data_IF_953926317682
#
_entry.id   IF_953926317682
#
_cell.length_a   1.000
_cell.length_b   1.000
_cell.length_c   1.000
_cell.angle_alpha   90.00
_cell.angle_beta   90.00
_cell.angle_gamma   90.00
#
_symmetry.space_group_name_H-M   'P 1'
#
loop_
_entity.id
_entity.type
_entity.pdbx_description
1 polymer ?
#
# COMPACT_ATOMS: atom_id res chain seq x y z
N UNK A 1 -7.05 31.25 6.38
CA UNK A 1 -5.69 30.54 5.80
C UNK A 1 -6.54 29.07 6.22
N UNK A 2 -5.85 28.13 4.95
CA UNK A 2 -6.04 26.72 5.33
C UNK A 2 -5.29 26.14 6.01
N UNK A 3 -5.70 25.65 7.15
CA UNK A 3 -4.68 24.84 7.98
C UNK A 3 -4.16 23.36 7.33
N UNK A 4 -2.65 23.34 7.22
CA UNK A 4 -1.69 22.13 6.13
C UNK A 4 -1.66 21.39 7.65
N UNK A 5 -2.91 20.33 6.53
CA UNK A 5 -2.85 18.98 7.45
C UNK A 5 -1.44 18.36 7.28
N UNK A 6 -0.83 17.75 8.03
CA UNK A 6 0.03 16.78 8.04
C UNK A 6 0.02 15.18 7.34
N UNK A 7 0.18 14.47 6.65
CA UNK A 7 0.15 13.32 6.18
C UNK A 7 -0.04 12.14 7.84
N UNK A 8 0.59 12.19 8.65
CA UNK A 8 0.33 11.47 9.67
C UNK A 8 -0.82 12.03 10.43
N UNK A 9 -1.60 13.22 10.38
CA UNK A 9 -3.05 13.55 10.73
C UNK A 9 -3.85 12.94 10.13
N UNK A 10 -3.75 12.39 8.20
CA UNK A 10 -4.85 11.82 7.53
C UNK A 10 -4.49 10.48 7.89
N UNK A 11 -3.93 9.50 8.00
CA UNK A 11 -3.35 8.22 8.55
C UNK A 11 -4.07 8.48 9.91
N UNK A 12 -4.00 9.32 10.85
CA UNK A 12 -5.02 8.99 12.07
C UNK A 12 -6.32 8.69 11.67
N UNK A 13 -7.13 9.57 11.21
CA UNK A 13 -8.43 9.50 10.44
C UNK A 13 -8.54 8.13 9.98
N UNK A 14 -7.72 8.14 9.25
CA UNK A 14 -8.08 6.52 8.55
C UNK A 14 -8.34 5.45 9.64
N UNK A 15 -7.06 5.33 10.34
CA UNK A 15 -7.30 4.01 11.62
C UNK A 15 -8.34 4.30 12.30
N UNK A 16 -9.04 5.27 12.12
CA UNK A 16 -10.27 5.23 12.93
C UNK A 16 -11.44 4.57 12.53
N UNK A 17 -11.11 4.49 11.40
CA UNK A 17 -11.95 4.18 10.32
C UNK A 17 -13.02 2.69 10.98
N UNK A 18 -14.30 2.28 11.04
CA UNK A 18 -14.53 1.22 11.20
C UNK A 18 -14.68 0.00 10.15
N UNK A 19 -14.26 0.29 8.98
CA UNK A 19 -13.87 -0.57 7.83
C UNK A 19 -12.05 -1.33 7.82
N UNK A 20 -11.93 -0.36 8.52
CA UNK A 20 -10.30 -1.07 8.91
C UNK A 20 -10.50 -1.64 9.84
N UNK A 21 -10.96 -1.61 11.40
CA UNK A 21 -11.08 -2.06 12.29
C UNK A 21 -11.97 -3.44 12.10
N UNK A 22 -12.41 -3.16 11.36
CA UNK A 22 -13.84 -4.79 10.75
C UNK A 22 -12.70 -5.72 10.12
N UNK A 23 -11.85 -5.05 8.69
CA UNK A 23 -10.77 -5.78 8.44
C UNK A 23 -9.65 -6.32 9.10
N UNK A 24 -9.04 -5.86 10.17
CA UNK A 24 -8.05 -6.43 11.28
C UNK A 24 -8.61 -7.74 11.80
N UNK A 25 -10.14 -7.43 12.18
CA UNK A 25 -11.17 -8.28 12.82
C UNK A 25 -10.91 -9.46 12.22
N UNK A 26 -11.77 -9.58 11.20
CA UNK A 26 -12.21 -10.39 10.15
C UNK A 26 -11.10 -11.75 9.19
N UNK A 27 -9.90 -10.54 9.12
CA UNK A 27 -8.54 -11.52 8.95
C UNK A 27 -7.76 -12.36 10.18
N UNK A 28 -8.49 -12.18 10.88
CA UNK A 28 -8.29 -13.38 11.78
C UNK A 28 -9.17 -14.87 12.03
N UNK A 29 -10.66 -14.64 11.14
CA UNK A 29 -11.41 -15.55 11.03
C UNK A 29 -11.13 -15.98 9.77
N UNK A 30 -10.64 -15.48 8.68
CA UNK A 30 -11.07 -15.89 7.40
C UNK A 30 -9.67 -15.54 6.38
N UNK A 31 -9.81 -16.93 5.34
CA UNK A 31 -8.13 -16.82 5.02
C UNK A 31 -8.29 -15.39 3.88
N UNK A 32 -9.28 -15.03 3.03
CA UNK A 32 -9.74 -14.33 1.99
C UNK A 32 -10.56 -12.90 2.29
N UNK A 33 -9.90 -12.35 2.49
CA UNK A 33 -10.95 -11.29 2.68
C UNK A 33 -11.03 -9.50 1.29
N UNK A 34 -11.99 -9.52 0.91
CA UNK A 34 -11.71 -8.99 -0.13
C UNK A 34 -12.41 -7.70 0.00
N UNK A 35 -11.59 -6.32 -0.26
CA UNK A 35 -11.62 -5.24 0.33
C UNK A 35 -11.90 -4.30 -1.27
N UNK A 36 -12.81 -3.57 -1.30
CA UNK A 36 -13.42 -2.70 -2.81
C UNK A 36 -13.61 -1.15 -2.56
N UNK A 37 -13.90 -0.06 -3.31
CA UNK A 37 -13.97 1.11 -3.07
C UNK A 37 -12.33 2.02 -2.61
N UNK A 38 -11.21 1.02 -2.85
CA UNK A 38 -9.92 1.61 -2.27
C UNK A 38 -9.14 2.05 -3.54
N UNK A 39 -8.92 3.34 -4.27
CA UNK A 39 -8.71 4.41 -4.99
C UNK A 39 -7.97 5.26 -4.82
N UNK A 40 -6.38 5.56 -5.58
CA UNK A 40 -5.52 6.12 -5.40
C UNK A 40 -4.81 5.60 -3.88
N UNK A 41 -4.17 6.63 -3.50
CA UNK A 41 -3.66 6.40 -2.49
C UNK A 41 -4.51 6.01 -1.01
N UNK A 42 -5.59 5.71 -0.62
CA UNK A 42 -6.49 5.22 -0.35
C UNK A 42 -6.12 3.91 -0.11
N UNK A 43 -5.29 3.08 -0.83
CA UNK A 43 -5.02 1.92 -0.57
C UNK A 43 -3.44 1.39 0.14
N UNK A 44 -2.30 2.79 -0.05
CA UNK A 44 -1.66 2.77 1.01
C UNK A 44 -2.02 3.14 2.13
N UNK A 45 -2.92 3.72 2.81
CA UNK A 45 -3.16 4.47 3.89
C UNK A 45 -3.95 3.22 4.46
N UNK A 46 -5.05 2.23 3.66
CA UNK A 46 -5.43 1.45 4.47
C UNK A 46 -4.47 0.30 4.64
N UNK A 47 -3.50 -0.15 3.98
CA UNK A 47 -2.62 -0.79 4.22
C UNK A 47 -1.96 -0.72 5.05
N UNK A 48 -0.69 0.62 5.73
CA UNK A 48 -0.96 0.94 6.61
C UNK A 48 -1.28 1.14 7.68
N UNK A 49 -2.16 1.45 7.70
CA UNK A 49 -3.37 1.47 9.18
C UNK A 49 -3.69 -0.12 8.91
N UNK A 50 -3.57 -0.89 8.42
CA UNK A 50 -3.94 -2.27 8.65
C UNK A 50 -2.24 -2.63 9.64
N UNK A 51 -1.37 -2.62 8.37
CA UNK A 51 -0.28 -3.05 9.37
C UNK A 51 0.02 -2.63 10.45
N UNK A 52 -0.10 -1.21 11.18
CA UNK A 52 -0.32 -0.53 12.27
C UNK A 52 -1.57 -1.86 13.66
N UNK A 53 -2.29 -2.16 13.13
CA UNK A 53 -3.44 -2.63 13.80
C UNK A 53 -2.66 -4.21 14.01
N UNK A 54 -2.32 -4.82 13.07
CA UNK A 54 -2.00 -6.26 12.92
C UNK A 54 -0.58 -6.19 12.25
N UNK A 55 0.50 -5.82 13.33
CA UNK A 55 2.12 -6.01 12.78
C UNK A 55 2.37 -7.40 12.68
N UNK A 56 2.71 -7.44 11.16
CA UNK A 56 3.66 -8.18 9.99
C UNK A 56 3.81 -7.82 9.20
N UNK A 57 4.63 -9.03 8.29
CA UNK A 57 4.97 -8.56 7.27
C UNK A 57 3.92 -8.89 5.97
N UNK A 58 3.98 -7.93 4.87
CA UNK A 58 2.51 -7.54 3.99
C UNK A 58 3.46 -7.77 2.84
N UNK A 59 3.15 -8.44 1.27
CA UNK A 59 3.70 -8.52 0.81
C UNK A 59 2.23 -8.19 -0.37
N UNK A 60 2.52 -6.61 -1.19
CA UNK A 60 1.81 -6.14 -2.20
C UNK A 60 2.04 -6.68 -3.49
N UNK A 61 1.38 -6.73 -4.30
CA UNK A 61 1.77 -7.57 -5.47
C UNK A 61 0.33 -6.75 -6.22
N UNK A 62 1.06 -6.11 -7.61
CA UNK A 62 0.61 -5.15 -8.38
C UNK A 62 0.88 -5.61 -9.94
N UNK A 63 -0.15 -5.00 -10.57
CA UNK A 63 -0.27 -5.46 -12.00
C UNK A 63 1.48 -4.65 -13.28
N UNK A 64 1.34 -3.84 -12.72
CA UNK A 64 2.35 -3.12 -13.39
C UNK A 64 3.37 -2.24 -12.41
N UNK A 65 4.19 -1.97 -12.91
CA UNK A 65 5.88 -1.35 -11.80
C UNK A 65 5.18 0.10 -11.61
N UNK A 66 4.12 0.68 -13.01
CA UNK A 66 4.04 2.36 -12.11
C UNK A 66 3.22 2.19 -10.67
N UNK A 67 2.16 1.85 -10.71
CA UNK A 67 1.07 1.40 -10.09
C UNK A 67 1.76 0.51 -8.91
N UNK A 68 2.39 -0.25 -8.28
CA UNK A 68 3.54 -0.53 -7.68
C UNK A 68 4.45 0.34 -6.79
N UNK A 69 4.92 1.47 -8.23
CA UNK A 69 5.90 2.52 -7.50
C UNK A 69 5.21 3.83 -6.70
N UNK A 70 3.84 4.24 -7.61
CA UNK A 70 2.62 4.85 -6.35
C UNK A 70 2.62 4.48 -5.17
N UNK A 71 2.23 3.30 -5.27
CA UNK A 71 1.73 2.47 -4.10
C UNK A 71 2.95 2.49 -2.74
N UNK A 72 4.36 2.08 -3.43
CA UNK A 72 5.50 2.20 -2.40
C UNK A 72 5.65 3.41 -2.03
N UNK A 73 6.21 4.34 -3.09
CA UNK A 73 6.37 6.15 -2.65
C UNK A 73 5.30 6.64 -1.71
N UNK A 74 3.76 6.22 -1.80
CA UNK A 74 2.42 6.82 -0.43
C UNK A 74 3.05 5.92 0.71
N UNK A 75 3.27 4.51 0.96
CA UNK A 75 3.46 4.11 1.61
C UNK A 75 5.18 4.90 2.65
N UNK A 76 5.50 4.78 1.71
CA UNK A 76 7.10 5.48 2.49
C UNK A 76 6.82 7.17 2.97
N UNK A 77 5.96 7.75 2.16
CA UNK A 77 5.70 9.16 2.93
C UNK A 77 5.07 8.54 3.82
N UNK A 78 4.37 7.94 4.39
CA UNK A 78 3.34 7.71 5.52
C UNK A 78 4.19 7.12 6.43
N UNK A 79 5.18 6.13 6.47
CA UNK A 79 5.87 5.62 7.57
C UNK A 79 7.40 5.19 7.58
N UNK A 80 8.17 6.27 6.18
CA UNK A 80 9.27 6.24 6.15
C UNK A 80 9.72 5.04 5.04
N UNK A 81 10.98 4.87 4.97
CA UNK A 81 11.51 3.45 4.51
C UNK A 81 12.09 2.40 4.47
N UNK A 82 12.30 2.95 6.28
CA UNK A 82 13.19 1.67 6.49
C UNK A 82 12.14 0.50 7.10
N UNK A 83 10.81 0.34 6.85
CA UNK A 83 10.00 -1.01 7.32
C UNK A 83 9.13 -1.38 5.42
N UNK A 84 10.09 -0.29 4.52
CA UNK A 84 9.12 -0.76 3.29
C UNK A 84 10.39 -0.70 1.85
N UNK A 85 10.21 -2.13 1.50
CA UNK A 85 11.04 -2.80 0.29
C UNK A 85 10.23 -2.78 -0.73
N UNK A 86 11.14 -2.25 -1.70
CA UNK A 86 10.25 -2.33 -3.39
C UNK A 86 11.14 -3.41 -4.08
N UNK A 87 10.60 -4.39 -4.50
CA UNK A 87 10.99 -5.28 -5.56
C UNK A 87 10.72 -5.32 -7.05
N UNK A 88 11.19 -4.56 -7.70
CA UNK A 88 11.20 -4.26 -8.97
C UNK A 88 11.05 -5.70 -9.91
N UNK A 89 10.57 -5.99 -10.10
CA UNK A 89 10.72 -7.11 -11.32
C UNK A 89 11.54 -7.40 -12.22
N UNK A 90 12.96 -8.15 -11.83
CA UNK A 90 13.86 -8.69 -12.38
C UNK A 90 13.99 -9.02 -13.79
N UNK A 91 12.56 -8.88 -14.49
CA UNK A 91 12.75 -9.26 -16.06
C UNK A 91 12.96 -7.83 -16.71
N UNK A 92 14.55 -7.26 -17.11
CA UNK A 92 14.64 -6.16 -17.89
C UNK A 92 14.07 -6.93 -19.45
N UNK A 93 13.06 -6.66 -19.96
CA UNK A 93 12.57 -6.70 -21.05
C UNK A 93 14.13 -6.37 -22.30
N UNK A 94 15.39 -6.94 -22.54
CA UNK A 94 15.52 -6.49 -24.00
C UNK A 94 14.75 -6.76 -24.94
N UNK A 95 13.42 -6.80 -24.80
CA UNK A 95 12.79 -7.23 -25.87
C UNK A 95 11.68 -5.90 -26.54
N UNK A 96 12.20 -4.73 -25.64
CA UNK A 96 11.11 -3.27 -26.32
C UNK A 96 11.72 -2.13 -27.42
N UNK A 97 13.23 -2.70 -27.93
CA UNK A 97 13.75 -2.84 -29.25
C UNK A 97 14.09 -3.39 -30.22
N UNK A 98 13.17 -4.63 -30.20
CA UNK A 98 13.62 -5.30 -31.47
C UNK A 98 14.76 -5.74 -31.90
N UNK A 99 15.92 -6.00 -31.32
CA UNK A 99 17.10 -7.25 -31.60
C UNK A 99 16.40 -8.20 -31.92
N UNK A 100 17.47 -8.65 -32.90
CA UNK A 100 16.99 -9.97 -33.78
C UNK A 100 18.72 -10.33 -32.99
N UNK A 101 18.77 -11.72 -32.08
CA UNK A 101 19.85 -12.89 -32.06
C UNK A 101 20.90 -11.99 -33.50
#
# INVERSE_FOLDING_TARGET
MVDTIDISQLLQRVEKHPNLAAAGSLLKNVHVLSVTGLHGSSRALFSVGLFRKLPQTYLYIFNDAESAGYFYHDVTQVIGSKEVLFFPSAYKRAAKYGQLD
#
